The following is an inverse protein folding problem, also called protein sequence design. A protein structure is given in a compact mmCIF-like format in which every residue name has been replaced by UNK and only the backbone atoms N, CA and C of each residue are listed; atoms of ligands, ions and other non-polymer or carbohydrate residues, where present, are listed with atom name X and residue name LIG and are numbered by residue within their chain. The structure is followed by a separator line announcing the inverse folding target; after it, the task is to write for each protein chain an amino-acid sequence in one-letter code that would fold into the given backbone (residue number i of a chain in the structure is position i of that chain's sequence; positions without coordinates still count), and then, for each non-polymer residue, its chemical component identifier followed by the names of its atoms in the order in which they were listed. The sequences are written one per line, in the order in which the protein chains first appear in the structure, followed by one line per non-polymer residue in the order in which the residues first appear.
data_IF_468988759151
#
_entry.id   IF_468988759151
#
_cell.length_a   1.000
_cell.length_b   1.000
_cell.length_c   1.000
_cell.angle_alpha   90.00
_cell.angle_beta   90.00
_cell.angle_gamma   90.00
#
_symmetry.space_group_name_H-M   'P 1'
#
loop_
_entity.id
_entity.type
_entity.pdbx_description
1 polymer ?
#
# COMPACT_ATOMS: atom_id res chain seq x y z
N UNK A 1 -1.24 -2.06 -33.22
CA UNK A 1 0.24 -2.74 -32.95
C UNK A 1 0.10 -3.17 -31.64
N UNK A 2 -0.57 -2.78 -30.33
CA UNK A 2 -0.31 -3.45 -29.23
C UNK A 2 -1.32 -4.19 -28.80
N UNK A 3 -1.90 -5.03 -29.93
CA UNK A 3 -2.62 -6.51 -29.61
C UNK A 3 -1.62 -7.37 -29.97
N UNK A 4 -0.66 -6.87 -30.84
CA UNK A 4 0.80 -7.59 -31.35
C UNK A 4 1.47 -8.15 -30.15
N UNK A 5 1.96 -6.60 -29.47
CA UNK A 5 2.92 -7.04 -28.31
C UNK A 5 2.21 -7.58 -27.22
N UNK A 6 1.09 -7.76 -27.24
CA UNK A 6 -0.17 -8.06 -25.38
C UNK A 6 -0.14 -9.76 -25.96
N UNK A 7 -0.32 -9.94 -27.02
CA UNK A 7 -0.66 -11.52 -27.51
C UNK A 7 0.98 -12.31 -28.64
N UNK A 8 1.75 -11.67 -28.34
CA UNK A 8 3.45 -11.96 -28.93
C UNK A 8 3.45 -13.46 -28.58
N UNK A 9 3.35 -13.70 -27.37
CA UNK A 9 3.87 -15.01 -26.47
C UNK A 9 2.72 -15.96 -27.32
N UNK A 10 1.77 -15.66 -27.11
CA UNK A 10 0.53 -16.36 -28.34
C UNK A 10 1.37 -16.87 -29.65
N UNK A 11 1.15 -16.13 -30.27
CA UNK A 11 1.51 -15.87 -31.61
C UNK A 11 2.95 -16.54 -31.94
N UNK A 12 3.85 -16.88 -31.25
CA UNK A 12 5.38 -17.37 -30.97
C UNK A 12 4.95 -18.60 -30.89
N UNK A 13 4.29 -19.09 -29.89
CA UNK A 13 4.20 -20.69 -29.77
C UNK A 13 3.24 -20.81 -30.39
N UNK A 14 1.71 -20.47 -31.05
CA UNK A 14 1.24 -21.02 -32.01
C UNK A 14 2.04 -20.81 -33.63
N UNK A 15 2.65 -20.41 -34.09
CA UNK A 15 3.75 -20.11 -35.06
C UNK A 15 4.63 -21.39 -35.26
N UNK A 16 5.07 -21.73 -34.04
CA UNK A 16 6.15 -23.22 -33.83
C UNK A 16 5.16 -24.37 -33.50
N UNK A 17 4.11 -24.75 -33.27
CA UNK A 17 3.22 -25.40 -33.25
C UNK A 17 2.98 -25.82 -34.63
N UNK A 18 2.32 -25.10 -35.51
CA UNK A 18 2.46 -24.75 -37.13
C UNK A 18 3.61 -25.45 -37.80
N UNK A 19 4.75 -25.12 -37.47
CA UNK A 19 6.14 -25.30 -37.65
C UNK A 19 6.50 -26.99 -37.41
N UNK A 20 5.97 -27.32 -36.04
CA UNK A 20 6.27 -28.63 -36.06
C UNK A 20 4.80 -29.74 -36.67
N UNK A 21 3.96 -28.98 -37.08
CA UNK A 21 3.04 -30.33 -38.07
C UNK A 21 3.77 -29.78 -39.17
N UNK A 22 4.16 -28.82 -39.96
CA UNK A 22 4.73 -29.19 -41.23
C UNK A 22 6.15 -29.73 -41.32
N UNK A 23 6.87 -29.66 -40.05
CA UNK A 23 8.46 -30.50 -40.32
C UNK A 23 7.67 -31.87 -39.80
N UNK A 24 6.74 -32.64 -39.13
CA UNK A 24 6.19 -33.74 -38.86
C UNK A 24 5.94 -34.26 -40.12
N UNK A 25 5.18 -33.45 -41.03
CA UNK A 25 4.28 -33.93 -42.56
C UNK A 25 5.47 -34.06 -43.32
N UNK A 26 6.87 -33.34 -43.17
CA UNK A 26 7.81 -33.52 -44.16
C UNK A 26 8.73 -34.38 -43.95
N UNK A 27 9.38 -34.93 -43.14
CA UNK A 27 10.25 -36.11 -42.27
C UNK A 27 9.19 -37.38 -42.36
N UNK A 28 7.56 -37.60 -42.21
CA UNK A 28 6.76 -38.52 -41.72
C UNK A 28 7.33 -39.58 -42.76
N UNK A 29 7.96 -39.77 -44.20
CA UNK A 29 8.29 -40.74 -44.56
C UNK A 29 10.00 -41.46 -44.48
N UNK A 30 10.78 -41.03 -43.56
CA UNK A 30 12.06 -41.37 -43.45
C UNK A 30 11.41 -42.09 -41.62
N UNK A 31 10.64 -41.36 -41.14
CA UNK A 31 10.85 -41.89 -39.85
C UNK A 31 9.86 -43.10 -39.49
N UNK A 32 8.38 -43.20 -40.92
CA UNK A 32 7.63 -44.60 -41.24
C UNK A 32 8.78 -45.72 -41.79
N UNK A 33 9.44 -44.99 -42.23
CA UNK A 33 10.16 -46.18 -43.36
C UNK A 33 10.96 -46.88 -42.52
N UNK A 34 11.13 -47.10 -41.04
CA UNK A 34 12.28 -47.57 -40.75
C UNK A 34 11.77 -49.09 -39.31
N UNK A 35 10.58 -48.89 -39.47
CA UNK A 35 9.53 -49.68 -38.20
C UNK A 35 8.05 -50.24 -38.90
N UNK A 36 8.30 -51.75 -39.24
CA UNK A 36 7.61 -52.51 -39.60
C UNK A 36 5.82 -52.33 -38.75
N UNK A 37 6.15 -51.81 -37.64
CA UNK A 37 5.33 -52.10 -36.45
C UNK A 37 4.84 -50.30 -36.18
N UNK A 38 4.80 -49.62 -36.62
CA UNK A 38 4.60 -47.99 -36.46
C UNK A 38 3.68 -47.85 -37.67
N UNK A 39 2.44 -47.57 -37.37
CA UNK A 39 1.07 -47.11 -37.98
C UNK A 39 1.30 -45.72 -38.19
N UNK A 40 0.61 -44.78 -39.21
CA UNK A 40 0.73 -43.66 -39.70
C UNK A 40 -0.37 -42.98 -38.55
N UNK A 41 -1.56 -43.75 -38.34
CA UNK A 41 -2.48 -43.34 -36.84
C UNK A 41 -1.41 -42.56 -35.19
N UNK A 42 -0.55 -43.82 -35.01
CA UNK A 42 0.17 -43.32 -33.82
C UNK A 42 0.82 -41.94 -33.91
N UNK A 43 1.44 -42.15 -35.31
CA UNK A 43 1.93 -41.10 -35.36
C UNK A 43 1.48 -39.79 -35.52
N UNK A 44 0.62 -39.27 -36.11
CA UNK A 44 -0.51 -38.50 -35.85
C UNK A 44 -0.57 -38.12 -34.41
N UNK A 45 -1.40 -39.37 -34.02
CA UNK A 45 -1.98 -39.23 -32.35
C UNK A 45 -0.85 -38.67 -31.75
N UNK A 46 0.46 -38.93 -31.71
CA UNK A 46 1.80 -38.62 -30.97
C UNK A 46 1.87 -37.19 -31.37
N UNK A 47 1.93 -36.69 -32.30
CA UNK A 47 2.88 -35.28 -32.65
C UNK A 47 1.62 -34.32 -32.20
N UNK A 48 0.08 -34.67 -32.55
CA UNK A 48 -1.00 -33.83 -32.14
C UNK A 48 -1.01 -33.85 -30.63
N UNK A 49 -0.48 -35.37 -29.78
CA UNK A 49 -0.77 -34.74 -28.07
C UNK A 49 1.03 -34.18 -27.89
N UNK A 50 1.93 -33.91 -28.87
CA UNK A 50 2.98 -33.62 -28.29
C UNK A 50 3.40 -31.87 -28.81
N UNK A 51 2.12 -31.47 -29.66
CA UNK A 51 0.94 -29.87 -29.58
C UNK A 51 0.67 -29.93 -28.43
N UNK A 52 0.02 -30.46 -28.15
CA UNK A 52 -1.11 -30.10 -27.22
C UNK A 52 -0.68 -29.54 -25.72
N UNK A 53 0.48 -30.70 -25.57
CA UNK A 53 1.25 -30.81 -24.73
C UNK A 53 1.90 -29.20 -24.63
N UNK A 54 2.68 -29.06 -25.71
CA UNK A 54 3.43 -27.53 -25.90
C UNK A 54 2.60 -26.74 -25.49
N UNK A 55 1.22 -26.17 -26.05
CA UNK A 55 0.36 -24.99 -26.04
C UNK A 55 -0.30 -25.17 -24.14
N UNK A 56 -0.05 -26.36 -24.05
CA UNK A 56 -1.22 -26.11 -22.71
C UNK A 56 0.28 -25.85 -21.33
N UNK A 57 1.69 -26.06 -21.32
CA UNK A 57 2.86 -25.89 -20.11
C UNK A 57 2.92 -24.47 -21.03
N UNK A 58 2.80 -23.69 -22.14
CA UNK A 58 2.77 -22.52 -22.37
C UNK A 58 1.99 -21.43 -22.23
N UNK A 59 0.51 -22.40 -21.99
CA UNK A 59 -0.37 -21.05 -21.29
C UNK A 59 -0.37 -21.21 -19.73
N UNK A 60 -0.23 -22.28 -19.44
CA UNK A 60 0.29 -22.16 -18.11
C UNK A 60 1.05 -21.49 -17.12
N UNK A 61 2.50 -21.14 -17.84
CA UNK A 61 3.51 -20.55 -18.28
C UNK A 61 2.84 -18.82 -17.72
N UNK A 62 2.65 -18.50 -18.80
CA UNK A 62 2.31 -17.37 -19.10
C UNK A 62 1.15 -16.96 -18.29
N UNK A 63 -0.06 -17.76 -17.88
CA UNK A 63 -1.41 -17.29 -16.93
C UNK A 63 -0.42 -16.95 -15.81
N UNK A 64 0.59 -17.86 -15.12
CA UNK A 64 1.63 -17.32 -14.30
C UNK A 64 2.20 -15.97 -13.98
N UNK A 65 2.70 -16.09 -15.42
CA UNK A 65 2.86 -14.72 -15.22
C UNK A 65 2.78 -13.49 -15.71
N UNK A 66 1.18 -13.64 -16.10
CA UNK A 66 -0.18 -12.24 -15.98
C UNK A 66 -0.30 -12.34 -14.71
N UNK A 67 -0.74 -13.53 -13.74
CA UNK A 67 -1.23 -13.64 -12.01
C UNK A 67 0.16 -12.44 -11.52
N UNK A 68 1.24 -13.07 -11.94
CA UNK A 68 2.40 -12.01 -10.87
C UNK A 68 2.22 -10.77 -11.25
N UNK A 69 2.53 -10.42 -12.41
CA UNK A 69 2.45 -9.04 -12.66
C UNK A 69 1.29 -8.04 -12.24
N UNK A 70 -0.15 -8.95 -12.10
CA UNK A 70 -1.21 -8.36 -12.16
C UNK A 70 -1.09 -8.28 -9.98
N UNK A 71 -0.57 -9.36 -9.17
CA UNK A 71 -0.04 -9.16 -8.09
C UNK A 71 0.95 -8.18 -7.62
N UNK A 72 2.16 -7.85 -8.53
CA UNK A 72 2.64 -6.69 -8.23
C UNK A 72 1.92 -5.30 -8.48
N UNK A 73 1.29 -5.44 -9.43
CA UNK A 73 0.64 -3.75 -9.51
C UNK A 73 -0.32 -3.56 -8.70
N UNK A 74 -1.01 -4.44 -8.58
CA UNK A 74 -1.93 -4.64 -7.39
C UNK A 74 -1.22 -4.48 -6.04
N UNK A 75 -0.39 -4.69 -5.95
CA UNK A 75 0.42 -4.13 -4.74
C UNK A 75 1.25 -2.76 -4.47
N UNK A 76 1.42 -2.56 -5.60
CA UNK A 76 2.11 -1.05 -5.97
C UNK A 76 0.57 0.29 -5.57
N UNK A 77 -0.81 -0.50 -5.79
CA UNK A 77 -1.99 0.41 -6.21
C UNK A 77 -2.13 0.25 -4.42
N UNK A 78 -1.92 -0.94 -4.07
CA UNK A 78 -2.54 -0.80 -2.12
C UNK A 78 -1.37 0.10 -1.94
N UNK A 79 -0.17 0.16 -2.16
CA UNK A 79 0.89 0.56 -1.43
C UNK A 79 0.41 2.38 -1.52
N UNK A 80 0.33 2.70 -2.45
CA UNK A 80 -0.01 4.51 -2.91
C UNK A 80 -1.14 4.53 -2.26
N UNK A 81 -1.98 3.60 -2.38
CA UNK A 81 -3.45 4.28 -1.60
C UNK A 81 -3.20 3.91 -0.31
N UNK A 82 -2.21 3.39 0.38
CA UNK A 82 -2.18 3.62 1.90
C UNK A 82 -1.34 4.53 2.00
N UNK A 83 -0.42 4.98 1.59
CA UNK A 83 0.21 6.91 1.59
C UNK A 83 -0.79 7.58 1.76
N UNK A 84 -1.62 7.37 0.69
CA UNK A 84 -2.59 8.38 0.55
C UNK A 84 -3.42 8.65 1.63
N UNK A 85 -3.82 7.45 1.88
CA UNK A 85 -4.64 7.38 3.62
C UNK A 85 -4.05 7.96 4.56
N UNK A 86 -2.94 7.74 5.04
CA UNK A 86 -2.36 8.02 5.64
C UNK A 86 -2.12 9.49 5.80
N UNK A 87 -2.08 10.05 5.00
CA UNK A 87 -1.89 11.60 3.86
C UNK A 87 -3.16 12.42 4.72
N UNK A 88 -4.22 11.48 4.30
CA UNK A 88 -5.32 12.11 5.00
C UNK A 88 -5.86 11.83 6.35
N UNK A 89 -5.32 11.19 7.07
CA UNK A 89 -5.64 11.10 8.40
C UNK A 89 -4.28 11.29 9.05
N UNK A 90 -3.28 12.12 8.79
CA UNK A 90 -2.41 13.08 9.41
C UNK A 90 -3.13 14.75 8.93
N UNK A 91 -3.78 14.64 7.96
CA UNK A 91 -4.39 16.19 7.65
C UNK A 91 -5.52 16.27 8.74
N UNK A 92 -6.62 14.96 9.12
CA UNK A 92 -7.39 15.35 9.83
C UNK A 92 -6.89 15.56 11.29
N UNK A 93 -5.75 15.23 11.42
CA UNK A 93 -5.28 14.56 12.93
C UNK A 93 -5.07 16.47 13.10
N UNK A 94 -4.10 17.09 12.08
CA UNK A 94 -3.36 18.57 11.91
C UNK A 94 -5.12 19.53 12.38
N UNK A 95 -6.26 19.27 11.65
CA UNK A 95 -7.44 20.11 11.88
C UNK A 95 -8.21 19.48 13.05
N UNK A 96 -8.08 18.38 13.94
CA UNK A 96 -8.58 18.37 14.98
C UNK A 96 -7.58 18.94 16.05
N UNK A 97 -6.25 18.94 15.66
CA UNK A 97 -5.51 19.84 17.07
C UNK A 97 -5.74 21.64 16.72
N UNK A 98 -6.33 21.91 15.52
CA UNK A 98 -6.75 23.45 15.97
C UNK A 98 -8.23 23.33 16.10
N UNK A 99 -8.99 22.33 16.16
CA UNK A 99 -10.03 22.78 16.87
C UNK A 99 -9.70 22.43 18.19
N UNK A 100 -9.09 21.73 19.25
CA UNK A 100 -8.92 21.21 20.20
C UNK A 100 -8.56 23.32 20.75
N UNK A 101 -7.44 23.66 20.14
CA UNK A 101 -6.88 24.44 20.04
C UNK A 101 -8.03 25.81 20.50
N UNK A 102 -9.03 25.53 19.83
CA UNK A 102 -10.40 26.81 19.37
C UNK A 102 -11.04 26.44 21.00
N UNK A 103 -10.87 25.40 21.32
CA UNK A 103 -11.77 24.59 22.27
C UNK A 103 -11.40 24.94 23.85
N UNK A 104 -9.50 25.05 23.67
CA UNK A 104 -9.26 26.17 24.83
C UNK A 104 -9.30 27.34 24.79
N UNK A 105 -9.55 28.41 23.85
CA UNK A 105 -9.94 29.42 23.65
C UNK A 105 -11.30 29.67 24.57
N UNK A 106 -12.04 29.01 23.77
CA UNK A 106 -13.79 28.92 23.95
C UNK A 106 -13.74 28.39 25.52
N UNK A 107 -13.01 27.93 26.15
CA UNK A 107 -12.24 27.74 27.91
C UNK A 107 -13.43 26.13 28.15
N UNK A 108 -13.43 25.41 26.80
CA UNK A 108 -14.06 23.82 27.04
C UNK A 108 -13.13 22.65 27.14
N UNK A 109 -12.95 23.17 28.03
CA UNK A 109 -11.42 22.26 27.61
C UNK A 109 -11.99 20.24 28.35
N UNK A 110 -13.14 20.26 28.65
CA UNK A 110 -13.71 18.98 28.90
C UNK A 110 -13.69 18.29 26.97
N UNK A 111 -14.24 19.10 25.94
CA UNK A 111 -14.44 18.94 25.26
C UNK A 111 -13.10 18.56 24.14
N UNK A 112 -12.13 19.74 24.47
CA UNK A 112 -10.97 19.37 24.03
C UNK A 112 -9.67 18.04 24.39
N UNK A 113 -10.34 18.28 25.64
CA UNK A 113 -9.43 16.67 26.65
C UNK A 113 -10.11 15.33 25.28
N UNK A 114 -11.16 15.38 25.19
CA UNK A 114 -12.18 14.53 24.05
C UNK A 114 -11.46 14.53 22.94
N UNK A 115 -11.24 15.10 22.14
CA UNK A 115 -10.63 15.96 20.93
C UNK A 115 -9.51 15.23 21.09
N UNK A 116 -8.53 15.61 21.71
CA UNK A 116 -7.21 15.24 21.91
C UNK A 116 -6.97 13.84 21.98
N UNK A 117 -7.85 12.97 22.70
CA UNK A 117 -7.91 11.65 22.67
C UNK A 117 -8.42 11.11 21.45
N UNK A 118 -8.87 11.90 20.82
CA UNK A 118 -9.27 11.31 18.95
C UNK A 118 -8.19 11.27 18.37
N UNK A 119 -7.28 12.81 18.51
CA UNK A 119 -6.37 12.71 17.40
C UNK A 119 -5.33 11.53 17.96
N UNK A 120 -5.25 11.12 19.59
CA UNK A 120 -4.13 10.29 19.42
C UNK A 120 -4.62 8.55 19.31
N UNK A 121 -5.61 8.10 18.68
CA UNK A 121 -6.34 7.14 18.03
C UNK A 121 -6.07 7.44 16.71
N UNK A 122 -6.39 8.32 15.90
CA UNK A 122 -6.17 8.52 14.76
C UNK A 122 -4.55 8.49 14.06
N UNK A 123 -4.10 9.05 15.18
CA UNK A 123 -2.22 9.34 14.95
C UNK A 123 -1.82 7.87 15.04
N UNK A 124 -2.21 6.82 15.67
CA UNK A 124 -1.81 5.49 16.25
C UNK A 124 -2.51 4.90 14.49
N UNK A 125 -3.53 5.00 14.11
CA UNK A 125 -3.63 4.29 12.52
C UNK A 125 -3.01 4.59 11.70
N UNK A 126 -2.61 6.10 11.84
CA UNK A 126 -2.05 6.61 10.60
C UNK A 126 -0.26 6.46 11.12
N UNK A 127 0.45 5.52 12.54
CA UNK A 127 1.76 5.42 12.61
C UNK A 127 2.39 4.16 12.04
N UNK A 128 3.62 4.50 11.02
CA UNK A 128 4.13 3.36 10.90
C UNK A 128 4.99 3.15 11.61
N UNK A 129 6.14 1.79 11.62
CA UNK A 129 7.02 1.44 12.39
C UNK A 129 8.19 2.54 12.14
N UNK A 130 8.31 3.41 10.97
CA UNK A 130 9.03 4.22 10.47
C UNK A 130 8.77 5.37 10.89
N UNK A 131 7.96 5.84 11.25
CA UNK A 131 7.56 7.22 12.24
C UNK A 131 8.08 7.13 13.51
N UNK A 132 8.72 7.94 13.98
CA UNK A 132 8.89 7.81 15.62
C UNK A 132 7.64 8.65 16.39
N UNK A 133 7.15 7.63 16.97
CA UNK A 133 5.48 7.98 17.50
C UNK A 133 6.03 8.90 18.95
N UNK A 134 7.18 8.66 19.80
CA UNK A 134 7.66 8.96 20.49
C UNK A 134 7.52 10.43 21.21
N UNK A 135 7.97 11.37 20.13
CA UNK A 135 8.00 12.78 20.30
C UNK A 135 6.71 13.38 20.31
N UNK A 136 6.18 12.61 19.36
CA UNK A 136 4.08 13.57 19.05
C UNK A 136 3.91 13.15 20.42
N UNK A 137 4.11 11.59 20.83
CA UNK A 137 3.32 11.31 21.85
C UNK A 137 3.78 11.22 23.19
N UNK A 138 4.74 11.71 22.99
CA UNK A 138 5.02 13.06 24.67
C UNK A 138 4.19 13.89 24.42
N UNK A 139 4.84 14.80 23.31
CA UNK A 139 3.75 16.23 23.36
C UNK A 139 2.05 15.57 24.00
N UNK A 140 1.42 15.03 22.88
CA UNK A 140 0.01 14.25 23.38
C UNK A 140 -0.01 14.60 24.58
N UNK A 141 0.69 13.75 25.21
CA UNK A 141 0.49 13.64 26.75
C UNK A 141 0.91 14.74 27.62
N UNK A 142 1.60 16.15 27.59
CA UNK A 142 2.07 17.07 28.20
C UNK A 142 0.42 17.84 27.93
N UNK A 143 -0.10 17.68 26.68
CA UNK A 143 -1.40 18.47 26.80
C UNK A 143 -2.21 17.71 27.37
N UNK A 144 -2.44 16.53 27.62
CA UNK A 144 -3.57 15.45 28.06
C UNK A 144 -3.36 16.05 30.02
N UNK A 145 -2.00 16.09 30.30
CA UNK A 145 -1.88 16.29 31.58
C UNK A 145 -2.42 17.69 32.24
N UNK A 146 -1.70 18.82 31.08
CA UNK A 146 -2.40 20.41 31.41
C UNK A 146 -4.18 20.15 31.02
N UNK A 147 -4.06 19.87 30.25
CA UNK A 147 -5.90 19.78 30.20
C UNK A 147 -7.00 19.10 31.46
N UNK A 148 -6.10 18.02 31.80
CA UNK A 148 -6.79 17.47 32.75
C UNK A 148 -6.53 18.28 34.33
N UNK A 149 -5.15 18.70 34.52
CA UNK A 149 -5.79 19.96 35.33
C UNK A 149 -6.20 21.31 35.30
N UNK A 150 -6.29 21.94 34.12
CA UNK A 150 -7.20 22.77 33.46
C UNK A 150 -8.96 22.42 33.45
N UNK A 151 -9.02 21.11 33.52
CA UNK A 151 -10.53 20.81 34.34
C UNK A 151 -11.03 20.47 35.53
N UNK A 152 -9.66 20.26 36.27
CA UNK A 152 -9.98 20.18 37.55
C UNK A 152 -10.10 21.89 38.51
N UNK A 153 -9.07 22.64 37.91
CA UNK A 153 -8.60 24.30 38.40
C UNK A 153 -9.86 25.20 37.86
N UNK A 154 -10.41 24.61 36.66
CA UNK A 154 -11.55 25.58 36.41
C UNK A 154 -12.19 26.31 37.19
N UNK A 155 -12.49 25.87 38.01
CA UNK A 155 -13.06 26.61 40.02
C UNK A 155 -12.22 27.46 40.34
N UNK A 156 -11.36 28.03 39.87
CA UNK A 156 -10.50 29.12 40.41
C UNK A 156 -9.69 29.95 39.25
N UNK A 157 -10.22 31.33 38.97
CA UNK A 157 -9.71 31.64 37.86
C UNK A 157 -8.58 32.78 38.17
N UNK A 158 -7.68 32.66 38.56
CA UNK A 158 -6.41 33.01 38.71
C UNK A 158 -5.38 32.15 37.75
N UNK A 159 -5.56 31.02 38.38
CA UNK A 159 -4.56 29.95 37.37
C UNK A 159 -5.05 29.48 35.96
N UNK A 160 -5.98 29.80 35.42
CA UNK A 160 -7.37 29.88 34.29
C UNK A 160 -6.10 30.18 33.58
N UNK A 161 -5.72 31.61 33.49
CA UNK A 161 -5.47 32.10 32.75
C UNK A 161 -3.29 31.53 31.80
N UNK A 162 -2.85 31.57 32.82
CA UNK A 162 -1.78 30.89 32.28
C UNK A 162 -1.48 30.00 32.37
N UNK A 163 -2.41 28.45 32.70
CA UNK A 163 -2.17 26.87 32.09
C UNK A 163 -3.02 27.11 30.63
N UNK A 164 -3.81 28.04 30.36
CA UNK A 164 -4.31 28.05 28.94
C UNK A 164 -3.13 28.24 27.98
N UNK A 165 -2.13 29.31 28.39
CA UNK A 165 -0.98 29.68 26.80
C UNK A 165 0.04 28.52 27.22
N UNK A 166 0.24 28.09 28.37
CA UNK A 166 0.94 26.71 28.10
C UNK A 166 -0.09 25.60 27.49
N UNK A 167 -1.50 25.25 27.27
CA UNK A 167 -1.98 24.33 26.87
C UNK A 167 -1.32 24.60 25.00
N UNK A 168 -1.41 26.04 24.35
CA UNK A 168 -1.37 26.65 23.68
C UNK A 168 0.06 26.27 22.63
N UNK A 169 1.21 26.54 23.83
CA UNK A 169 2.18 26.22 23.00
C UNK A 169 2.81 24.62 23.15
N UNK A 170 1.79 24.13 23.71
CA UNK A 170 2.42 22.78 23.77
C UNK A 170 1.54 21.85 22.44
N UNK A 171 0.39 22.49 22.14
CA UNK A 171 -0.90 22.15 20.85
C UNK A 171 0.22 22.37 19.89
N UNK A 172 0.95 23.93 19.59
CA UNK A 172 1.68 24.43 18.85
C UNK A 172 3.09 23.68 18.24
N UNK A 173 3.30 23.35 19.70
CA UNK A 173 4.58 22.12 19.10
C UNK A 173 4.08 20.76 18.85
N UNK A 174 3.26 19.70 19.15
CA UNK A 174 2.66 18.74 18.61
C UNK A 174 2.02 18.78 16.91
N UNK A 175 1.42 20.11 16.60
CA UNK A 175 1.34 20.95 15.49
C UNK A 175 2.69 20.59 14.54
N UNK A 176 3.69 21.37 14.62
CA UNK A 176 4.73 21.46 14.22
C UNK A 176 5.46 19.99 14.11
N UNK A 177 5.60 18.79 15.17
CA UNK A 177 5.61 17.88 14.65
C UNK A 177 4.91 17.07 13.64
N UNK A 178 3.60 17.38 13.69
CA UNK A 178 2.96 16.63 12.37
C UNK A 178 3.11 16.87 11.46
N UNK A 179 3.02 18.81 11.16
CA UNK A 179 3.68 18.62 10.30
C UNK A 179 4.97 18.59 9.20
N UNK A 180 6.14 18.28 9.84
CA UNK A 180 7.38 17.67 9.90
C UNK A 180 7.14 16.08 9.29
N UNK A 181 6.20 15.38 9.94
CA UNK A 181 5.94 13.93 9.54
C UNK A 181 5.24 14.26 8.36
N UNK A 182 4.06 14.60 8.39
CA UNK A 182 3.33 14.90 6.50
C UNK A 182 4.52 15.34 5.49
N UNK A 183 5.57 16.19 5.96
CA UNK A 183 6.14 16.78 5.19
C UNK A 183 7.43 15.96 4.62
N UNK A 184 7.65 14.30 5.06
CA UNK A 184 8.72 13.96 5.18
C UNK A 184 9.84 14.31 5.52
N UNK A 185 9.59 15.66 6.41
CA UNK A 185 10.99 16.02 6.68
C UNK A 185 10.68 15.45 8.62
N UNK A 186 11.44 13.93 8.57
CA UNK A 186 11.92 13.76 9.36
C UNK A 186 13.18 14.57 10.13
N UNK A 187 13.35 15.29 11.10
CA UNK A 187 14.04 16.05 11.76
C UNK A 187 15.00 15.28 11.75
N UNK A 188 16.50 15.61 10.41
CA UNK A 188 17.76 15.08 10.81
C UNK A 188 18.87 16.35 11.93
N UNK A 189 17.67 16.98 12.76
CA UNK A 189 18.29 17.93 13.89
C UNK A 189 17.76 17.48 15.26
N UNK A 190 18.55 16.65 16.08
CA UNK A 190 19.01 16.40 17.23
C UNK A 190 20.40 16.91 17.26
N UNK A 191 21.04 18.06 18.13
CA UNK A 191 22.29 17.93 18.23
C UNK A 191 22.70 16.78 19.21
#
# INVERSE_FOLDING_TARGET
MELLKENWIRLAYGAASVGIVWAAYHFRVEVLSDKDTFDRFSYIGGVATFIGLLITVSEVLQAISISKGIRAEARALLAEAQKVDRAALFSECLLMIDRINDDVIDKRFATALQGLQQVRRSFLRAATPSTSPEALSGKLAEVEELLQESVRAAATASRYKRGSVEIQQALLAAKEILEQLISGRTANHVP
#
